data_IF_061378985976
#
_entry.id   IF_061378985976
#
_cell.length_a   1.000
_cell.length_b   1.000
_cell.length_c   1.000
_cell.angle_alpha   90.00
_cell.angle_beta   90.00
_cell.angle_gamma   90.00
#
_symmetry.space_group_name_H-M   'P 1'
#
loop_
_entity.id
_entity.type
_entity.pdbx_description
1 polymer ?
#
# COMPACT_ATOMS: atom_id res chain seq x y z
N UNK A 1 5.29 1.17 -13.10
CA UNK A 1 4.51 1.67 -11.43
C UNK A 1 5.30 2.42 -11.10
N UNK A 2 5.03 3.75 -10.64
CA UNK A 2 5.20 4.75 -10.44
C UNK A 2 6.00 4.93 -9.47
N UNK A 3 6.04 4.39 -8.60
CA UNK A 3 7.15 4.43 -6.65
C UNK A 3 7.12 3.13 -6.02
N UNK A 4 7.86 2.86 -5.41
CA UNK A 4 7.69 1.34 -4.55
C UNK A 4 8.54 1.97 -3.08
N UNK A 5 8.26 1.63 -1.59
CA UNK A 5 9.06 1.55 -1.29
C UNK A 5 9.26 0.22 -0.07
N UNK A 6 10.06 -0.36 0.03
CA UNK A 6 9.93 -1.34 1.27
C UNK A 6 11.19 -0.97 2.64
N UNK A 7 10.65 -1.35 3.73
CA UNK A 7 11.19 -1.10 4.92
C UNK A 7 10.58 -1.96 5.83
N UNK A 8 11.43 -2.06 7.01
CA UNK A 8 11.70 -3.46 7.84
C UNK A 8 10.91 -2.30 8.93
N UNK A 9 9.96 -2.77 9.52
CA UNK A 9 9.76 -1.87 10.69
C UNK A 9 10.20 -2.32 12.04
N UNK A 10 11.34 -2.95 12.18
CA UNK A 10 12.35 -2.78 13.29
C UNK A 10 11.62 -2.90 14.46
N UNK A 11 10.85 -3.56 14.88
CA UNK A 11 9.85 -3.18 15.96
C UNK A 11 9.33 -2.45 16.29
N UNK A 12 9.09 -1.62 15.60
CA UNK A 12 8.16 0.11 15.31
C UNK A 12 6.80 -0.34 15.56
N UNK A 13 6.13 0.29 15.88
CA UNK A 13 4.53 0.04 16.27
C UNK A 13 4.28 0.97 14.92
N UNK A 14 2.77 1.07 14.44
CA UNK A 14 2.24 2.05 13.61
C UNK A 14 2.02 3.00 14.17
N UNK A 15 1.74 4.62 13.58
CA UNK A 15 2.04 4.60 12.36
C UNK A 15 2.60 4.31 11.89
N UNK A 16 3.38 3.74 10.41
CA UNK A 16 4.64 4.25 10.13
C UNK A 16 4.95 5.04 8.65
N UNK A 17 5.58 5.80 8.79
CA UNK A 17 5.91 7.09 8.19
C UNK A 17 6.33 6.50 7.11
N UNK A 18 5.92 7.14 5.53
CA UNK A 18 6.84 6.77 4.41
C UNK A 18 7.23 7.96 3.36
N UNK A 19 7.50 8.15 1.99
CA UNK A 19 8.00 9.06 1.59
C UNK A 19 7.95 7.85 0.23
N UNK A 20 7.17 8.37 -1.02
CA UNK A 20 7.67 7.66 -2.37
C UNK A 20 7.83 8.82 -3.27
N UNK A 21 9.20 9.11 -3.28
CA UNK A 21 9.47 9.59 -4.52
C UNK A 21 9.38 9.37 -5.90
N UNK A 22 8.70 10.27 -6.76
CA UNK A 22 8.35 9.64 -8.27
C UNK A 22 8.63 11.39 -9.04
N UNK A 23 9.16 10.84 -10.27
CA UNK A 23 9.11 12.49 -11.39
C UNK A 23 7.75 12.70 -11.90
N UNK A 24 7.58 13.76 -11.35
CA UNK A 24 6.57 14.46 -11.88
C UNK A 24 6.01 14.22 -13.63
N UNK A 25 7.20 14.35 -14.53
CA UNK A 25 7.22 14.43 -15.88
C UNK A 25 6.34 12.80 -16.25
N UNK A 26 6.52 11.85 -15.27
CA UNK A 26 6.27 10.51 -15.20
C UNK A 26 4.33 10.78 -14.79
N UNK A 27 3.91 11.88 -14.97
CA UNK A 27 2.61 11.64 -14.43
C UNK A 27 1.57 12.44 -15.39
N UNK A 28 1.02 11.64 -16.34
CA UNK A 28 -0.11 11.31 -17.67
C UNK A 28 -1.23 12.31 -16.88
N UNK A 29 -1.47 13.71 -17.55
CA UNK A 29 -2.88 14.20 -16.67
C UNK A 29 -4.18 14.13 -16.46
N UNK A 30 -4.28 12.96 -17.21
CA UNK A 30 -5.30 12.15 -16.98
C UNK A 30 -5.34 10.46 -16.25
N UNK A 31 -4.45 10.84 -15.71
CA UNK A 31 -3.85 9.39 -15.03
C UNK A 31 -4.77 8.76 -13.67
N UNK A 32 -5.25 8.11 -13.53
CA UNK A 32 -5.71 7.67 -12.09
C UNK A 32 -4.84 6.76 -11.27
N UNK A 33 -4.11 8.06 -10.51
CA UNK A 33 -2.80 7.12 -9.53
C UNK A 33 -3.45 6.37 -8.33
N UNK A 34 -2.93 5.30 -8.12
CA UNK A 34 -3.70 5.01 -7.01
C UNK A 34 -2.51 4.33 -5.76
N UNK A 35 -2.86 4.53 -4.78
CA UNK A 35 -1.69 4.39 -3.31
C UNK A 35 -2.60 3.04 -2.23
N UNK A 36 -1.48 2.03 -2.71
CA UNK A 36 -1.72 1.04 -1.97
C UNK A 36 -0.51 0.41 -0.83
N UNK A 37 -0.74 -0.20 -0.01
CA UNK A 37 0.02 -0.84 1.07
C UNK A 37 -0.21 -1.82 1.38
N UNK A 38 1.04 -2.89 1.85
CA UNK A 38 0.91 -4.04 2.59
C UNK A 38 2.09 -4.19 3.75
N UNK A 39 1.43 -5.11 4.62
CA UNK A 39 2.47 -5.54 5.52
C UNK A 39 2.56 -6.83 5.57
N UNK A 40 3.96 -7.58 5.48
CA UNK A 40 4.25 -8.98 5.50
C UNK A 40 4.73 -9.57 6.94
N UNK A 41 4.64 -10.24 7.92
CA UNK A 41 5.20 -11.10 9.10
C UNK A 41 5.88 -12.06 8.57
N UNK A 42 7.33 -12.06 8.52
CA UNK A 42 7.97 -13.75 8.53
C UNK A 42 7.85 -14.25 7.17
N UNK A 43 7.60 -13.04 5.66
CA UNK A 43 7.06 -13.55 4.28
C UNK A 43 5.54 -13.75 4.26
N UNK A 44 4.89 -13.67 5.19
CA UNK A 44 3.24 -13.87 5.27
C UNK A 44 2.55 -12.87 4.78
N UNK A 45 1.71 -12.33 3.82
CA UNK A 45 1.27 -11.13 4.27
C UNK A 45 0.16 -11.46 5.19
N UNK A 46 -0.11 -9.89 5.96
CA UNK A 46 -0.76 -9.67 7.41
C UNK A 46 -2.17 -8.97 7.15
N UNK A 47 -1.29 -7.59 6.62
CA UNK A 47 -2.13 -7.10 6.39
C UNK A 47 -2.27 -5.95 4.57
N UNK A 48 -3.46 -5.40 4.66
CA UNK A 48 -3.71 -4.87 3.01
C UNK A 48 -4.94 -3.67 3.43
N UNK A 49 -4.20 -2.50 2.51
CA UNK A 49 -4.71 -1.70 2.11
C UNK A 49 -6.55 -2.53 0.86
N UNK A 50 -7.73 -2.34 1.86
CA UNK A 50 -9.18 -2.70 0.78
C UNK A 50 -9.58 -2.05 0.13
N UNK A 51 -9.27 -0.19 0.36
CA UNK A 51 -10.13 0.41 -0.07
C UNK A 51 -9.18 1.66 -1.08
N UNK A 52 -9.60 2.13 -2.11
CA UNK A 52 -9.30 2.73 -3.24
C UNK A 52 -8.26 4.31 -2.82
N UNK A 53 -7.55 4.43 -2.57
CA UNK A 53 -6.63 5.65 -2.27
C UNK A 53 -6.43 6.30 -3.65
N UNK A 54 -7.09 7.42 -3.99
CA UNK A 54 -6.00 8.36 -5.34
C UNK A 54 -5.52 9.28 -5.08
N UNK A 55 -4.29 9.57 -5.45
CA UNK A 55 -3.21 10.69 -4.68
C UNK A 55 -2.74 11.50 -6.34
N UNK A 56 -2.05 12.45 -6.15
CA UNK A 56 -1.90 13.56 -7.07
C UNK A 56 -3.13 14.23 -8.19
N UNK A 57 -3.14 13.15 -9.67
CA UNK A 57 -4.24 13.77 -10.40
C UNK A 57 -5.43 13.86 -9.61
N UNK A 58 -6.03 13.01 -9.07
CA UNK A 58 -6.99 12.84 -7.86
C UNK A 58 -7.25 12.88 -6.43
N UNK A 59 -6.22 13.89 -6.35
CA UNK A 59 -5.86 13.83 -4.84
C UNK A 59 -5.15 14.55 -4.34
N UNK A 60 -4.23 14.85 -2.88
CA UNK A 60 -3.12 15.10 -2.70
C UNK A 60 -1.60 14.64 -2.76
N UNK A 61 -0.75 14.82 -2.56
CA UNK A 61 0.61 14.21 -2.29
C UNK A 61 0.95 13.43 -0.94
N UNK A 62 -0.05 14.42 -0.09
CA UNK A 62 0.10 12.97 0.89
C UNK A 62 -1.42 12.41 1.68
N UNK A 63 -0.89 10.97 2.11
CA UNK A 63 -2.01 10.40 2.37
C UNK A 63 -1.60 9.87 3.56
N UNK A 64 -2.68 9.13 4.16
CA UNK A 64 -2.66 8.19 5.47
C UNK A 64 -3.33 7.13 4.68
N UNK A 65 -2.97 5.58 4.93
CA UNK A 65 -3.29 4.53 5.05
C UNK A 65 -3.83 3.80 5.79
N UNK A 66 -5.03 3.33 6.33
CA UNK A 66 -5.90 2.45 6.82
C UNK A 66 -5.74 0.82 6.45
N UNK A 67 -4.51 -0.16 7.07
CA UNK A 67 -4.53 -1.32 6.15
C UNK A 67 -5.69 -2.45 7.04
N UNK A 68 -6.37 -3.33 6.65
CA UNK A 68 -6.83 -4.30 7.18
C UNK A 68 -6.46 -5.59 7.15
N UNK A 69 -6.62 -6.23 8.20
CA UNK A 69 -6.12 -7.73 7.92
C UNK A 69 -6.86 -8.47 6.93
N UNK A 70 -5.44 -9.33 6.37
CA UNK A 70 -6.02 -10.45 5.51
C UNK A 70 -7.31 -11.19 6.00
N UNK A 71 -8.32 -11.65 5.12
CA UNK A 71 -9.30 -12.60 5.71
C UNK A 71 -8.29 -13.82 5.25
N UNK A 72 -7.88 -15.10 6.28
CA UNK A 72 -7.37 -16.00 5.13
C UNK A 72 -8.69 -17.09 5.51
N UNK A 73 -8.54 -16.95 4.12
CA UNK A 73 -9.96 -17.95 3.89
C UNK A 73 -9.23 -19.39 3.55
N UNK A 74 -9.16 -20.12 4.69
CA UNK A 74 -8.88 -21.77 4.34
C UNK A 74 -9.87 -22.08 3.20
N UNK A 75 -8.96 -22.56 1.84
CA UNK A 75 -9.25 -23.40 0.55
C UNK A 75 -9.67 -25.08 1.31
N UNK A 76 -10.51 -25.28 1.69
CA UNK A 76 -11.00 -26.23 1.98
C UNK A 76 -10.07 -27.47 0.99
N UNK A 77 -9.51 -28.35 1.67
CA UNK A 77 -8.80 -29.48 0.75
C UNK A 77 -9.63 -30.11 0.32
N UNK A 78 -10.08 -30.27 -0.53
CA UNK A 78 -10.85 -31.43 -1.40
C UNK A 78 -10.25 -32.83 -0.83
N UNK A 79 -11.30 -33.58 0.24
CA UNK A 79 -10.18 -35.10 0.34
C UNK A 79 -10.87 -36.15 -1.02
#
# INVERSE_FOLDING_TARGET
>A
MLSQKAVRTEGKQAPFNFALPYNPADIQPNARILLSAAIAVNGQLMFITDTVQTVINQGGTHADLTLVPVTQTAVPVAQ
#
